data_IF_195383228489
#
_entry.id   IF_195383228489
#
_cell.length_a   1.000
_cell.length_b   1.000
_cell.length_c   1.000
_cell.angle_alpha   90.00
_cell.angle_beta   90.00
_cell.angle_gamma   90.00
#
_symmetry.space_group_name_H-M   'P 1'
#
loop_
_entity.id
_entity.type
_entity.pdbx_description
1 polymer ?
#
# COMPACT_ATOMS: atom_id res chain seq x y z
N UNK A 1 -68.36 -11.54 36.41
CA UNK A 1 -68.91 -10.17 35.23
C UNK A 1 -67.79 -9.41 35.08
N UNK A 2 -67.76 -8.97 33.80
CA UNK A 2 -65.67 -8.84 33.72
C UNK A 2 -65.44 -7.34 34.32
N UNK A 3 -64.02 -7.37 34.38
CA UNK A 3 -63.39 -6.16 33.28
C UNK A 3 -62.31 -6.29 33.37
N UNK A 4 -61.05 -6.73 32.60
CA UNK A 4 -59.64 -6.55 31.95
C UNK A 4 -59.50 -5.17 32.32
N UNK A 5 -58.64 -4.63 33.00
CA UNK A 5 -57.89 -3.71 32.75
C UNK A 5 -56.13 -4.18 32.60
N UNK A 6 -55.50 -3.70 31.49
CA UNK A 6 -54.42 -4.07 31.24
C UNK A 6 -53.64 -3.25 32.51
N UNK A 7 -52.77 -4.31 33.28
CA UNK A 7 -50.83 -2.85 33.72
C UNK A 7 -50.48 -1.97 32.84
N UNK A 8 -50.72 -0.78 32.44
CA UNK A 8 -49.21 -0.25 31.57
C UNK A 8 -48.18 -0.40 32.40
N UNK A 9 -47.34 -0.91 31.69
CA UNK A 9 -46.07 -0.65 31.79
C UNK A 9 -45.49 0.54 32.02
N UNK A 10 -44.79 1.01 33.05
CA UNK A 10 -44.39 2.29 33.35
C UNK A 10 -42.93 2.81 32.57
N UNK A 11 -42.71 4.17 32.20
CA UNK A 11 -41.63 4.42 31.29
C UNK A 11 -40.55 3.90 31.68
N UNK A 12 -39.58 3.10 32.40
CA UNK A 12 -38.72 2.24 32.91
C UNK A 12 -38.17 1.65 31.94
N UNK A 13 -38.54 1.14 30.67
CA UNK A 13 -38.17 -0.14 29.83
C UNK A 13 -37.78 0.82 28.43
N UNK A 14 -37.68 1.80 28.38
CA UNK A 14 -37.16 2.81 27.53
C UNK A 14 -35.67 2.92 27.69
N UNK A 15 -35.56 3.09 28.94
CA UNK A 15 -33.99 3.77 28.63
C UNK A 15 -32.61 2.69 28.83
N UNK A 16 -33.10 1.34 28.63
CA UNK A 16 -32.28 0.58 28.85
C UNK A 16 -32.16 -0.19 27.53
N UNK A 17 -32.66 -0.17 26.44
CA UNK A 17 -32.37 -0.11 24.77
C UNK A 17 -31.21 0.57 24.55
N UNK A 18 -31.29 2.18 25.18
CA UNK A 18 -30.08 3.02 24.20
C UNK A 18 -28.26 2.86 24.26
N UNK A 19 -28.30 2.22 25.89
CA UNK A 19 -26.96 2.44 26.07
C UNK A 19 -26.05 0.95 25.42
N UNK A 20 -26.70 -0.41 25.39
CA UNK A 20 -26.14 -1.07 24.50
C UNK A 20 -25.58 -1.07 23.10
N UNK A 21 -26.21 -0.43 22.40
CA UNK A 21 -26.35 -0.12 20.77
C UNK A 21 -24.29 0.55 20.85
N UNK A 22 -23.57 1.14 21.53
CA UNK A 22 -22.24 1.73 21.69
C UNK A 22 -20.98 0.92 21.43
N UNK A 23 -21.11 -0.08 22.13
CA UNK A 23 -20.70 -1.31 22.76
C UNK A 23 -19.62 -2.08 21.32
N UNK A 24 -19.85 -1.74 19.83
CA UNK A 24 -19.73 -2.59 18.88
C UNK A 24 -18.84 -2.28 17.87
N UNK A 25 -18.53 -0.60 17.69
CA UNK A 25 -17.92 0.44 16.50
C UNK A 25 -16.63 0.09 17.13
N UNK A 26 -15.84 -0.92 17.08
CA UNK A 26 -14.33 -0.81 16.72
C UNK A 26 -14.01 -0.26 15.49
N UNK A 27 -14.51 0.71 15.14
CA UNK A 27 -13.90 1.26 13.63
C UNK A 27 -11.86 1.33 14.16
N UNK A 28 -11.24 0.13 13.94
CA UNK A 28 -9.97 0.26 13.52
C UNK A 28 -10.03 1.16 12.91
N UNK A 29 -9.22 2.78 13.32
CA UNK A 29 -8.77 3.22 12.44
C UNK A 29 -7.74 3.09 11.93
N UNK A 30 -7.60 2.39 10.84
CA UNK A 30 -6.47 2.38 9.69
C UNK A 30 -6.01 3.61 9.95
N UNK A 31 -4.74 4.00 10.33
CA UNK A 31 -4.35 5.23 9.97
C UNK A 31 -4.61 5.81 8.88
N UNK A 32 -5.46 6.75 8.64
CA UNK A 32 -6.23 7.27 7.71
C UNK A 32 -4.42 7.42 6.46
N UNK A 33 -4.73 6.86 5.21
CA UNK A 33 -2.99 6.99 4.40
C UNK A 33 -3.32 7.78 3.80
N UNK A 34 -2.64 9.02 4.67
CA UNK A 34 -2.51 10.45 4.23
C UNK A 34 -1.61 11.02 3.12
N UNK A 35 -1.46 10.13 2.52
CA UNK A 35 -0.76 9.89 1.11
C UNK A 35 -1.86 9.60 -0.01
N UNK A 36 -2.82 8.56 0.06
CA UNK A 36 -3.90 9.00 -0.70
C UNK A 36 -4.62 10.45 -0.34
N UNK A 37 -5.49 10.66 -2.03
CA UNK A 37 -5.70 12.29 -1.54
C UNK A 37 -5.02 13.79 -2.00
N UNK A 38 -3.36 13.05 -1.56
CA UNK A 38 -2.81 14.15 -1.93
C UNK A 38 -1.30 13.29 -2.98
N UNK A 39 -1.10 12.49 -3.36
CA UNK A 39 -0.34 12.13 -3.99
C UNK A 39 -0.91 10.85 -5.02
N UNK A 40 -2.25 10.43 -4.68
CA UNK A 40 -2.90 9.42 -5.54
C UNK A 40 -4.07 9.70 -5.32
N UNK A 41 -5.53 8.84 -6.16
CA UNK A 41 -6.84 9.02 -5.85
C UNK A 41 -7.18 8.20 -5.00
N UNK A 42 -8.22 8.30 -3.98
CA UNK A 42 -8.65 7.31 -3.29
C UNK A 42 -8.56 5.49 -3.43
N UNK A 43 -8.07 4.84 -2.75
CA UNK A 43 -7.62 3.61 -3.18
C UNK A 43 -9.02 2.53 -3.29
N UNK A 44 -8.40 2.34 -5.17
CA UNK A 44 -9.61 1.70 -5.46
C UNK A 44 -9.69 -0.06 -5.40
N UNK A 45 -8.49 -0.56 -5.11
CA UNK A 45 -8.25 -1.67 -5.17
C UNK A 45 -7.18 -2.40 -4.16
N UNK A 46 -6.98 -3.42 -4.12
CA UNK A 46 -6.08 -4.15 -2.94
C UNK A 46 -5.71 -5.79 -3.58
N UNK A 47 -4.60 -5.65 -2.62
CA UNK A 47 -4.12 -7.32 -3.11
C UNK A 47 -2.67 -7.46 -1.92
N UNK A 48 -2.74 -8.48 -1.60
CA UNK A 48 -1.71 -9.15 -0.91
C UNK A 48 -1.04 -10.26 -1.54
N UNK A 49 0.60 -9.66 -1.51
CA UNK A 49 1.59 -10.80 -1.63
C UNK A 49 2.09 -11.00 -0.61
N UNK A 50 2.37 -12.45 -0.66
CA UNK A 50 3.32 -13.04 0.22
C UNK A 50 4.44 -13.07 -0.52
N UNK A 51 5.50 -12.63 0.27
CA UNK A 51 6.85 -13.07 -0.41
C UNK A 51 7.60 -13.84 0.03
N UNK A 52 8.64 -14.29 -0.51
CA UNK A 52 9.07 -15.32 -0.53
C UNK A 52 10.60 -14.68 0.13
N UNK A 53 11.36 -13.60 0.13
CA UNK A 53 12.35 -13.20 1.16
C UNK A 53 11.21 -12.60 2.66
N UNK A 54 12.11 -12.94 3.68
CA UNK A 54 12.18 -12.33 4.75
C UNK A 54 13.06 -11.36 4.95
N UNK A 55 11.96 -10.12 5.55
CA UNK A 55 12.63 -9.10 5.48
C UNK A 55 14.45 -8.93 6.40
N UNK A 56 15.27 -8.73 6.32
CA UNK A 56 16.37 -8.31 6.96
C UNK A 56 16.14 -8.04 8.12
N UNK A 57 16.81 -8.40 9.05
CA UNK A 57 16.39 -8.20 10.48
C UNK A 57 17.50 -6.63 11.16
N UNK A 58 18.02 -6.22 10.01
CA UNK A 58 18.09 -4.89 9.61
C UNK A 58 17.77 -3.88 9.15
N UNK A 59 16.96 -3.99 8.74
CA UNK A 59 16.22 -3.19 7.78
C UNK A 59 15.64 -1.63 8.51
N UNK A 60 16.45 -0.92 7.61
CA UNK A 60 16.49 0.48 8.24
C UNK A 60 16.00 1.46 7.24
N UNK A 61 15.54 2.26 7.84
CA UNK A 61 15.21 4.02 6.70
C UNK A 61 16.12 4.08 5.69
N UNK A 62 16.99 4.25 6.32
CA UNK A 62 18.55 4.60 5.27
C UNK A 62 18.01 3.44 3.71
N UNK A 63 18.01 2.03 4.53
CA UNK A 63 18.54 1.30 3.67
C UNK A 63 17.05 1.78 2.14
N UNK A 64 16.06 1.44 2.79
CA UNK A 64 15.42 2.16 1.99
C UNK A 64 14.71 3.19 0.88
N UNK A 65 15.51 4.26 1.82
CA UNK A 65 15.95 5.28 1.01
C UNK A 65 16.64 4.88 -0.10
N UNK A 66 18.01 4.86 0.60
CA UNK A 66 19.07 4.50 -1.03
C UNK A 66 18.41 3.30 -1.56
N UNK A 67 17.42 2.28 -1.56
CA UNK A 67 16.79 1.65 -2.49
C UNK A 67 15.93 2.44 -3.63
N UNK A 68 15.27 3.53 -2.96
CA UNK A 68 14.63 4.05 -4.07
C UNK A 68 15.43 5.03 -4.62
N UNK A 69 16.34 5.59 -4.15
CA UNK A 69 17.61 6.59 -4.91
C UNK A 69 18.06 6.00 -5.63
N UNK A 70 18.28 4.40 -5.52
CA UNK A 70 19.55 3.85 -6.66
C UNK A 70 18.57 3.28 -7.71
N UNK A 71 17.04 2.77 -7.17
CA UNK A 71 16.33 2.52 -9.07
C UNK A 71 15.56 3.75 -9.91
N UNK A 72 15.70 5.12 -8.71
CA UNK A 72 15.44 6.41 -9.33
C UNK A 72 16.99 6.70 -10.52
N UNK A 73 18.11 6.70 -9.86
CA UNK A 73 19.07 6.67 -10.74
C UNK A 73 19.27 5.80 -11.96
N UNK A 74 18.77 4.67 -11.59
CA UNK A 74 18.77 3.84 -13.42
C UNK A 74 17.88 4.46 -13.94
N UNK A 75 16.82 4.91 -13.59
CA UNK A 75 15.79 5.46 -14.39
C UNK A 75 16.19 6.89 -14.98
N UNK A 76 16.93 7.56 -14.33
CA UNK A 76 17.07 8.77 -14.66
C UNK A 76 18.50 8.57 -15.60
N UNK A 77 19.21 7.84 -15.46
CA UNK A 77 20.09 7.69 -16.25
C UNK A 77 20.13 6.86 -17.92
N UNK A 78 18.64 6.76 -18.34
CA UNK A 78 18.02 6.62 -19.59
C UNK A 78 18.18 7.43 -20.74
N UNK A 79 17.90 7.59 -21.71
CA UNK A 79 17.90 8.46 -22.35
C UNK A 79 16.58 9.56 -22.66
N UNK A 80 15.84 8.90 -22.03
CA UNK A 80 14.17 9.75 -22.09
C UNK A 80 13.36 9.63 -20.89
N UNK A 81 12.65 10.79 -20.81
CA UNK A 81 11.80 10.99 -19.57
C UNK A 81 11.17 9.68 -18.81
N UNK A 82 11.47 10.02 -17.68
CA UNK A 82 10.67 8.86 -17.00
C UNK A 82 9.18 8.45 -17.25
N UNK A 83 8.18 7.47 -17.27
CA UNK A 83 7.12 7.84 -17.61
C UNK A 83 6.41 7.81 -16.30
N UNK A 84 7.03 7.10 -14.98
CA UNK A 84 6.31 7.04 -13.43
C UNK A 84 7.46 7.99 -12.98
N UNK A 85 7.25 8.06 -12.01
CA UNK A 85 8.11 7.91 -10.52
C UNK A 85 7.86 7.34 -9.41
N UNK A 86 9.03 6.97 -8.37
CA UNK A 86 8.78 6.55 -7.01
C UNK A 86 9.53 6.80 -6.45
N UNK A 87 8.61 7.21 -4.86
CA UNK A 87 9.18 7.21 -3.92
C UNK A 87 8.45 6.58 -2.58
N UNK A 88 9.50 6.64 -1.70
CA UNK A 88 9.56 6.02 0.19
C UNK A 88 8.30 7.14 0.75
N UNK A 89 7.27 6.89 1.37
CA UNK A 89 6.61 7.62 2.57
C UNK A 89 6.31 6.49 3.37
N UNK A 90 5.60 7.17 4.69
CA UNK A 90 5.90 6.29 5.93
C UNK A 90 7.06 7.12 6.93
N UNK A 91 6.64 7.14 8.17
CA UNK A 91 8.01 7.61 9.46
C UNK A 91 8.71 7.14 8.99
N UNK A 92 9.13 5.75 8.63
CA UNK A 92 10.50 4.46 8.59
C UNK A 92 10.44 4.28 7.03
N UNK A 93 9.91 5.09 6.30
CA UNK A 93 10.07 5.03 5.11
C UNK A 93 9.70 3.63 4.39
N UNK A 94 8.83 3.04 4.75
CA UNK A 94 7.98 1.66 4.74
C UNK A 94 6.95 1.71 3.67
N UNK A 95 6.80 2.98 3.10
CA UNK A 95 5.71 2.65 1.98
C UNK A 95 5.87 3.58 0.98
N UNK A 96 5.95 2.71 -0.49
CA UNK A 96 6.20 2.84 -1.70
C UNK A 96 5.59 3.41 -2.47
N UNK A 97 5.48 4.21 -3.07
CA UNK A 97 4.44 4.84 -4.05
C UNK A 97 4.90 4.75 -5.25
N UNK A 98 4.04 4.90 -6.29
CA UNK A 98 4.54 5.13 -7.75
C UNK A 98 3.55 5.15 -8.59
N UNK A 99 3.67 6.53 -9.09
CA UNK A 99 2.55 7.45 -9.86
C UNK A 99 2.69 7.69 -11.26
N UNK A 100 2.17 7.14 -12.25
CA UNK A 100 2.07 7.76 -13.88
C UNK A 100 2.35 9.18 -13.74
N UNK A 101 3.08 9.52 -14.73
CA UNK A 101 2.66 10.94 -15.77
C UNK A 101 2.28 11.23 -16.72
N UNK A 102 1.76 10.13 -16.93
CA UNK A 102 0.98 10.41 -18.70
C UNK A 102 -0.19 9.76 -18.54
N UNK A 103 -1.25 10.21 -18.81
CA UNK A 103 -2.82 9.60 -18.66
C UNK A 103 -2.93 8.25 -19.84
N UNK A 104 -1.85 8.19 -20.37
CA UNK A 104 -1.84 6.93 -21.04
C UNK A 104 -0.48 6.25 -21.72
N UNK A 105 0.27 6.45 -20.15
CA UNK A 105 1.48 5.96 -20.21
C UNK A 105 1.54 3.95 -19.32
N UNK A 106 2.79 4.04 -18.75
CA UNK A 106 3.04 2.62 -18.10
C UNK A 106 2.16 2.36 -17.14
N UNK A 107 1.27 3.41 -16.42
CA UNK A 107 0.35 3.04 -15.32
C UNK A 107 -0.59 3.49 -15.64
N UNK A 108 -1.33 3.47 -17.29
CA UNK A 108 -2.89 4.07 -17.03
C UNK A 108 -3.94 3.08 -16.92
N UNK A 109 -3.55 1.50 -16.56
CA UNK A 109 -4.13 0.79 -16.19
C UNK A 109 -3.74 -0.11 -15.14
N UNK A 110 -4.34 -1.08 -14.67
CA UNK A 110 -3.85 -2.33 -13.29
C UNK A 110 -3.33 -3.08 -14.32
N UNK A 111 -3.23 -3.64 -15.82
CA UNK A 111 -2.49 -4.19 -16.05
C UNK A 111 -1.13 -3.73 -16.72
N UNK A 112 -1.09 -2.66 -17.04
CA UNK A 112 -0.12 -2.06 -17.57
C UNK A 112 0.83 -1.98 -16.45
N UNK A 113 0.28 -0.88 -15.17
CA UNK A 113 0.98 -1.37 -13.97
C UNK A 113 1.52 -2.31 -13.34
N UNK A 114 0.98 -3.49 -13.54
CA UNK A 114 1.37 -4.93 -13.33
C UNK A 114 2.30 -5.39 -13.82
N UNK A 115 2.43 -5.04 -15.56
CA UNK A 115 3.19 -5.25 -16.54
C UNK A 115 4.84 -4.44 -15.91
N UNK A 116 4.22 -3.16 -15.58
CA UNK A 116 5.50 -1.69 -15.19
C UNK A 116 6.25 -2.85 -13.70
N UNK A 117 5.44 -3.15 -12.93
CA UNK A 117 6.24 -3.99 -11.63
C UNK A 117 7.11 -4.87 -12.26
N UNK A 118 6.50 -5.88 -13.13
CA UNK A 118 7.64 -6.70 -13.36
C UNK A 118 8.63 -6.63 -14.50
N UNK A 119 8.86 -4.97 -14.79
CA UNK A 119 9.59 -4.44 -15.65
C UNK A 119 10.92 -4.36 -14.17
N UNK A 120 10.54 -3.64 -13.22
CA UNK A 120 11.18 -3.19 -12.04
C UNK A 120 11.72 -4.27 -11.42
N UNK A 121 11.49 -5.44 -11.76
CA UNK A 121 11.96 -6.77 -10.97
C UNK A 121 13.39 -6.68 -12.27
N UNK A 122 13.77 -6.65 -13.34
CA UNK A 122 14.30 -6.38 -14.35
C UNK A 122 15.65 -5.54 -13.89
N UNK A 123 15.18 -4.32 -13.83
CA UNK A 123 16.03 -3.33 -13.31
C UNK A 123 16.52 -3.96 -11.83
N UNK A 124 15.82 -3.77 -11.07
CA UNK A 124 16.09 -4.01 -9.65
C UNK A 124 17.39 -5.42 -9.61
N UNK A 125 17.38 -6.46 -10.36
CA UNK A 125 18.77 -7.61 -10.71
C UNK A 125 19.63 -7.07 -11.28
N UNK A 126 19.48 -5.87 -11.83
CA UNK A 126 20.75 -4.80 -13.01
C UNK A 126 21.46 -4.27 -11.15
N UNK A 127 21.14 -3.61 -10.28
CA UNK A 127 22.08 -2.70 -9.68
C UNK A 127 22.53 -3.46 -8.38
N UNK A 128 24.05 -2.86 -8.04
CA UNK A 128 25.20 -3.54 -7.27
C UNK A 128 23.95 -3.61 -6.14
N UNK A 129 23.58 -3.35 -5.71
CA UNK A 129 22.88 -3.76 -4.15
C UNK A 129 22.60 -5.20 -4.16
N UNK A 130 22.00 -5.74 -5.35
CA UNK A 130 21.36 -6.60 -5.65
C UNK A 130 22.06 -7.75 -6.04
N UNK A 131 23.50 -7.10 -6.60
CA UNK A 131 24.59 -8.14 -6.89
C UNK A 131 24.86 -8.95 -5.10
N UNK A 132 25.40 -7.55 -4.02
CA UNK A 132 25.62 -8.19 -3.18
C UNK A 132 24.44 -8.75 -2.17
N UNK A 133 23.42 -9.06 -2.70
CA UNK A 133 22.96 -9.98 -1.49
C UNK A 133 22.40 -11.39 -2.27
N UNK A 134 22.82 -11.70 -3.37
CA UNK A 134 23.30 -12.54 -4.25
C UNK A 134 21.76 -12.99 -4.70
N UNK A 135 20.85 -12.29 -4.69
CA UNK A 135 19.31 -12.79 -4.44
C UNK A 135 19.00 -12.28 -5.87
N UNK A 136 19.43 -11.99 -6.86
CA UNK A 136 18.98 -11.54 -8.04
C UNK A 136 18.15 -12.46 -9.47
N UNK A 137 18.88 -13.94 -9.27
CA UNK A 137 18.27 -15.03 -9.99
C UNK A 137 16.66 -15.26 -9.45
N UNK A 138 16.53 -15.13 -7.94
CA UNK A 138 15.45 -15.96 -7.38
C UNK A 138 14.22 -14.86 -7.22
N UNK A 139 14.47 -13.01 -7.00
CA UNK A 139 13.57 -12.41 -6.29
C UNK A 139 12.53 -11.90 -7.50
N UNK A 140 11.73 -11.27 -7.32
CA UNK A 140 11.09 -10.31 -7.95
C UNK A 140 11.16 -9.21 -7.13
N UNK A 141 10.79 -7.95 -7.70
CA UNK A 141 10.75 -6.38 -7.06
C UNK A 141 9.73 -6.50 -5.87
N UNK A 142 9.01 -6.81 -5.76
CA UNK A 142 8.08 -7.69 -4.49
C UNK A 142 9.04 -8.07 -3.45
N UNK A 143 9.75 -9.23 -3.54
CA UNK A 143 10.02 -9.89 -2.79
C UNK A 143 11.60 -9.16 -2.48
N UNK A 144 12.00 -8.10 -3.41
CA UNK A 144 12.96 -7.32 -2.95
C UNK A 144 12.60 -6.33 -1.91
N UNK A 145 11.55 -5.71 -2.44
CA UNK A 145 10.78 -4.24 -1.35
C UNK A 145 10.83 -4.97 -0.34
N UNK A 146 10.15 -6.66 -0.04
CA UNK A 146 9.70 -7.00 1.33
C UNK A 146 10.82 -7.36 1.66
N UNK A 147 12.01 -7.48 1.44
CA UNK A 147 13.89 -7.73 1.83
C UNK A 147 14.36 -6.53 2.65
N UNK A 148 14.13 -5.29 1.86
CA UNK A 148 14.75 -4.06 2.56
C UNK A 148 13.82 -3.58 3.55
N UNK A 149 12.42 -4.49 4.02
CA UNK A 149 11.21 -4.07 5.07
C UNK A 149 10.49 -3.03 4.58
N UNK A 150 10.13 -2.83 3.11
CA UNK A 150 8.80 -2.00 2.68
C UNK A 150 7.87 -3.08 3.12
N UNK A 151 6.22 -2.72 3.56
CA UNK A 151 5.24 -3.47 3.92
C UNK A 151 4.32 -2.95 2.94
N UNK A 152 4.08 -1.94 2.19
CA UNK A 152 3.18 -1.73 1.28
C UNK A 152 3.89 -0.93 -0.35
N UNK A 153 2.87 -1.10 -1.16
CA UNK A 153 3.57 -0.46 -2.63
C UNK A 153 2.28 -0.31 -3.12
N UNK A 154 2.18 1.10 -2.93
CA UNK A 154 0.82 1.56 -4.20
C UNK A 154 1.35 1.96 -5.13
N UNK A 155 0.50 1.68 -6.12
CA UNK A 155 0.26 2.34 -7.71
C UNK A 155 -0.76 2.62 -8.49
N UNK A 156 -0.65 4.36 -9.07
CA UNK A 156 -1.56 4.64 -9.47
C UNK A 156 -1.11 5.75 -10.76
N UNK A 157 -2.58 5.68 -11.75
CA UNK A 157 -1.97 6.54 -12.98
C UNK A 157 -2.41 7.73 -12.40
N UNK A 158 -2.39 8.13 -10.74
CA UNK A 158 -2.09 10.13 -10.70
C UNK A 158 -3.76 10.48 -11.06
N UNK A 159 -4.99 9.64 -11.51
CA UNK A 159 -6.06 10.63 -11.62
C UNK A 159 -7.35 9.73 -11.43
N UNK A 160 -7.22 8.45 -12.16
CA UNK A 160 -8.99 7.50 -11.36
C UNK A 160 -8.34 6.54 -10.68
N UNK A 161 -7.41 6.12 -10.41
CA UNK A 161 -7.07 4.45 -9.67
C UNK A 161 -5.82 4.86 -8.91
N UNK A 162 -6.10 3.92 -7.66
CA UNK A 162 -4.92 3.54 -7.17
C UNK A 162 -5.11 1.98 -6.47
N UNK A 163 -4.18 1.08 -6.54
CA UNK A 163 -4.09 0.04 -6.18
C UNK A 163 -2.76 -0.04 -5.61
N UNK A 164 -3.73 -0.97 -4.11
CA UNK A 164 -2.78 -0.75 -3.05
C UNK A 164 -2.16 -2.77 -2.88
N UNK A 165 -0.50 -2.85 -2.75
CA UNK A 165 -0.11 -4.03 -2.70
C UNK A 165 0.26 -4.33 -1.40
N UNK A 166 -0.15 -4.81 -0.13
CA UNK A 166 0.24 -5.27 1.08
C UNK A 166 2.01 -6.54 0.80
N UNK A 167 2.51 -6.26 1.53
CA UNK A 167 3.87 -7.01 1.16
C UNK A 167 3.76 -7.74 2.79
N UNK A 168 3.57 -9.21 2.35
CA UNK A 168 3.23 -9.94 3.75
C UNK A 168 4.64 -11.01 3.71
#
# INVERSE_FOLDING_TARGET
MGRFFARRPGPAVALALFVVAMLGASVTARAEDRHAGYYYPPVTSTEIYTARAAALTDASREMRVEFIVNVTQQMLDKPYHPEFIIFAKGERAEKMIIVGLNENGALSTLYRARATLAMLTAIARGSQLFRDFGVNDFFTFFDLARLFGFEQITVSDGRTYAHQIQLR
#
